data_IF_145778757683
#
_entry.id   IF_145778757683
#
_cell.length_a   1.000
_cell.length_b   1.000
_cell.length_c   1.000
_cell.angle_alpha   90.00
_cell.angle_beta   90.00
_cell.angle_gamma   90.00
#
_symmetry.space_group_name_H-M   'P 1'
#
loop_
_entity.id
_entity.type
_entity.pdbx_description
1 polymer ?
#
# COMPACT_ATOMS: atom_id res chain seq x y z
N UNK A 1 -3.23 28.41 13.99
CA UNK A 1 -3.68 27.41 13.63
C UNK A 1 -3.84 26.31 15.25
N UNK A 2 -5.23 26.35 15.86
CA UNK A 2 -5.55 25.39 17.02
C UNK A 2 -5.11 24.38 17.03
N UNK A 3 -3.97 23.84 17.77
CA UNK A 3 -3.07 22.43 17.87
C UNK A 3 -4.31 20.88 18.21
N UNK A 4 -5.50 21.50 18.87
CA UNK A 4 -6.08 20.69 19.36
C UNK A 4 -7.14 20.45 18.09
N UNK A 5 -7.05 21.16 17.41
CA UNK A 5 -8.18 21.13 15.86
C UNK A 5 -7.57 20.11 14.73
N UNK A 6 -6.36 20.00 14.47
CA UNK A 6 -5.34 19.26 13.57
C UNK A 6 -5.39 18.28 14.07
N UNK A 7 -5.20 17.45 15.62
CA UNK A 7 -5.48 16.34 16.08
C UNK A 7 -6.29 15.55 16.27
N UNK A 8 -7.71 16.16 16.30
CA UNK A 8 -9.08 15.73 16.78
C UNK A 8 -9.12 15.17 14.75
N UNK A 9 -8.93 16.01 13.91
CA UNK A 9 -9.22 15.95 12.62
C UNK A 9 -8.43 14.89 12.28
N UNK A 10 -6.52 15.00 12.47
CA UNK A 10 -5.65 13.73 12.03
C UNK A 10 -6.39 12.12 12.28
N UNK A 11 -7.00 12.40 13.31
CA UNK A 11 -7.27 11.16 14.57
C UNK A 11 -8.92 10.70 13.53
N UNK A 12 -9.70 11.76 13.21
CA UNK A 12 -10.91 11.40 13.10
C UNK A 12 -10.76 11.02 11.25
N UNK A 13 -9.84 11.70 10.43
CA UNK A 13 -9.04 11.20 9.08
C UNK A 13 -8.78 10.03 9.10
N UNK A 14 -8.20 9.34 10.46
CA UNK A 14 -7.46 8.32 10.46
C UNK A 14 -8.45 7.04 11.44
N UNK A 15 -9.68 7.55 11.84
CA UNK A 15 -10.44 6.51 12.14
C UNK A 15 -11.00 6.28 11.07
N UNK A 16 -11.58 6.87 10.21
CA UNK A 16 -12.33 7.29 9.19
C UNK A 16 -11.82 6.12 7.88
N UNK A 17 -10.86 6.75 7.52
CA UNK A 17 -9.49 5.79 6.57
C UNK A 17 -9.36 3.99 7.25
N UNK A 18 -9.10 3.71 8.23
CA UNK A 18 -9.29 2.96 9.36
C UNK A 18 -10.56 1.37 9.08
N UNK A 19 -11.22 2.82 8.97
CA UNK A 19 -13.42 1.73 8.78
C UNK A 19 -13.25 1.88 7.99
N UNK A 20 -13.02 2.20 6.73
CA UNK A 20 -13.05 1.94 5.05
C UNK A 20 -12.37 0.55 5.00
N UNK A 21 -13.70 -0.25 4.36
CA UNK A 21 -13.81 -1.83 3.82
C UNK A 21 -12.91 -1.49 2.77
N UNK A 22 -12.86 -0.57 1.88
CA UNK A 22 -11.69 -0.69 0.99
C UNK A 22 -10.21 -1.06 1.22
N UNK A 23 -9.63 0.13 2.49
CA UNK A 23 -8.44 0.02 2.74
C UNK A 23 -7.95 -1.42 3.62
N UNK A 24 -8.57 -2.12 4.24
CA UNK A 24 -8.22 -3.41 5.03
C UNK A 24 -8.91 -3.92 3.55
N UNK A 25 -9.71 -4.57 2.90
CA UNK A 25 -9.17 -5.06 1.54
C UNK A 25 -7.99 -4.98 0.67
N UNK A 26 -7.59 -3.49 0.08
CA UNK A 26 -6.34 -3.66 -0.21
C UNK A 26 -5.45 -4.48 0.57
N UNK A 27 -5.41 -4.14 1.79
CA UNK A 27 -4.16 -4.49 2.83
C UNK A 27 -4.29 -6.13 2.38
N UNK A 28 -5.33 -6.76 2.58
CA UNK A 28 -5.61 -7.90 2.50
C UNK A 28 -4.85 -8.73 1.42
N UNK A 29 -5.39 -8.00 0.35
CA UNK A 29 -4.79 -8.13 -1.18
C UNK A 29 -3.64 -8.15 -1.46
N UNK A 30 -2.91 -7.03 -0.48
CA UNK A 30 -1.19 -7.33 -0.85
C UNK A 30 -0.53 -8.19 -0.10
N UNK A 31 -1.18 -8.28 1.13
CA UNK A 31 -0.69 -9.76 1.69
C UNK A 31 -0.67 -11.15 0.87
N UNK A 32 -1.70 -11.22 0.54
CA UNK A 32 -2.19 -12.62 -0.71
C UNK A 32 -0.87 -12.39 -1.75
N UNK A 33 -0.56 -11.33 -2.50
CA UNK A 33 -0.07 -11.07 -3.75
C UNK A 33 1.46 -10.94 -3.44
N UNK A 34 1.58 -11.10 -2.09
CA UNK A 34 3.44 -11.40 -1.33
C UNK A 34 3.47 -12.85 -1.20
N UNK A 35 2.38 -13.13 -0.69
CA UNK A 35 2.78 -14.95 -0.50
C UNK A 35 2.70 -15.56 -1.57
N UNK A 36 1.55 -14.80 -2.91
CA UNK A 36 1.91 -15.55 -3.98
C UNK A 36 3.63 -15.40 -4.75
N UNK A 37 4.33 -14.15 -4.61
CA UNK A 37 5.00 -13.68 -4.90
C UNK A 37 6.12 -14.69 -4.66
N UNK A 38 6.22 -15.09 -2.94
CA UNK A 38 7.04 -15.80 -2.53
C UNK A 38 6.88 -17.26 -2.81
N UNK A 39 6.16 -17.37 -3.06
CA UNK A 39 5.89 -18.79 -3.55
C UNK A 39 6.31 -18.94 -5.20
N UNK A 40 6.00 -17.51 -6.06
CA UNK A 40 7.00 -17.74 -7.12
C UNK A 40 4.98 -18.06 -8.42
N UNK A 41 4.29 -18.18 -7.60
CA UNK A 41 3.25 -18.23 -8.45
C UNK A 41 2.76 -17.15 -9.34
N UNK A 42 2.89 -15.92 -8.26
CA UNK A 42 3.25 -14.66 -9.57
C UNK A 42 4.07 -14.04 -9.47
N UNK A 43 4.22 -13.47 -10.61
CA UNK A 43 5.27 -12.84 -11.23
C UNK A 43 5.20 -11.36 -11.30
N UNK A 44 5.41 -10.67 -10.32
CA UNK A 44 5.15 -9.17 -10.48
C UNK A 44 6.46 -8.09 -11.45
N UNK A 45 5.77 -7.03 -12.27
CA UNK A 45 6.69 -6.19 -12.74
C UNK A 45 7.77 -5.18 -11.45
N UNK A 46 9.04 -5.68 -11.62
CA UNK A 46 9.77 -5.12 -10.97
C UNK A 46 10.19 -4.12 -9.99
N UNK A 47 9.99 -2.58 -11.30
CA UNK A 47 9.68 -1.76 -10.94
C UNK A 47 8.09 -1.60 -9.88
N UNK A 48 6.98 -2.40 -10.06
CA UNK A 48 5.98 -2.15 -9.29
C UNK A 48 6.54 -2.45 -8.19
N UNK A 49 7.47 -3.23 -7.44
CA UNK A 49 7.20 -3.70 -6.21
C UNK A 49 8.53 -3.12 -5.71
N UNK A 50 9.96 -2.84 -6.25
CA UNK A 50 11.19 -2.08 -6.18
C UNK A 50 11.15 -0.99 -5.20
N UNK A 51 9.94 0.13 -5.94
CA UNK A 51 9.59 1.11 -5.66
C UNK A 51 8.95 1.07 -4.14
N UNK A 52 7.84 0.54 -4.31
CA UNK A 52 7.00 0.55 -2.95
C UNK A 52 7.49 -0.04 -1.61
N UNK A 53 8.66 -1.21 -1.87
CA UNK A 53 9.58 -1.79 -1.21
C UNK A 53 10.40 -0.85 -0.33
N UNK A 54 11.28 0.25 -1.35
CA UNK A 54 12.33 1.26 -1.51
C UNK A 54 11.51 2.31 -0.57
N UNK A 55 10.24 2.60 -0.39
CA UNK A 55 9.59 3.22 0.19
C UNK A 55 9.28 2.80 1.46
N UNK A 56 9.39 1.11 1.70
CA UNK A 56 8.93 1.04 2.91
C UNK A 56 9.92 0.80 3.66
N UNK A 57 11.71 0.48 2.71
CA UNK A 57 12.64 0.25 3.64
C UNK A 57 13.03 1.14 3.96
N UNK A 58 12.88 2.62 3.42
CA UNK A 58 12.98 4.20 3.74
C UNK A 58 12.28 4.39 5.04
N UNK A 59 10.75 4.04 5.58
CA UNK A 59 10.19 3.70 6.79
C UNK A 59 11.07 3.09 8.01
N UNK A 60 11.24 1.81 7.50
CA UNK A 60 11.66 1.07 8.80
C UNK A 60 13.31 0.89 9.05
N UNK A 61 14.08 1.73 8.28
CA UNK A 61 15.21 1.52 8.37
C UNK A 61 15.33 2.92 8.21
N UNK A 62 15.62 4.01 8.86
CA UNK A 62 15.99 5.77 8.67
C UNK A 62 18.07 5.70 8.69
N UNK A 63 18.44 4.99 7.85
CA UNK A 63 19.79 4.88 7.77
C UNK A 63 20.27 6.57 7.59
N UNK A 64 19.48 7.30 6.84
CA UNK A 64 19.89 8.96 6.87
C UNK A 64 19.07 9.69 7.86
N UNK A 65 19.27 9.55 9.34
CA UNK A 65 19.33 10.51 9.89
C UNK A 65 20.59 11.35 9.76
N UNK A 66 21.15 11.06 8.56
CA UNK A 66 22.10 11.95 8.24
C UNK A 66 22.04 13.38 8.14
N UNK A 67 21.10 14.20 7.31
CA UNK A 67 20.59 15.27 7.76
C UNK A 67 19.55 15.76 8.33
N UNK A 68 19.08 14.80 9.43
CA UNK A 68 17.76 15.53 9.87
C UNK A 68 17.98 16.95 11.09
N UNK A 69 19.18 17.26 10.80
CA UNK A 69 18.96 18.74 11.48
C UNK A 69 19.50 19.97 10.77
N UNK A 70 19.56 19.95 9.51
CA UNK A 70 20.30 20.83 9.51
C UNK A 70 18.74 21.92 7.94
N UNK A 71 17.93 21.48 7.36
CA UNK A 71 16.80 21.72 6.51
C UNK A 71 15.58 22.52 7.24
N UNK A 72 15.31 21.72 8.44
CA UNK A 72 13.80 22.21 9.10
C UNK A 72 12.43 21.38 8.73
N UNK A 73 11.37 22.49 8.27
CA UNK A 73 10.18 22.00 8.34
C UNK A 73 9.93 21.79 6.42
N UNK A 74 10.82 21.50 6.27
CA UNK A 74 10.98 20.95 4.52
C UNK A 74 11.69 19.55 4.68
N UNK A 75 12.21 19.08 5.43
CA UNK A 75 12.36 17.20 5.47
C UNK A 75 11.18 16.69 5.65
N UNK A 76 10.14 17.40 6.16
CA UNK A 76 8.98 16.60 6.54
C UNK A 76 7.87 16.00 5.37
N UNK A 77 7.82 17.17 3.94
CA UNK A 77 7.47 17.04 2.98
C UNK A 77 7.92 15.74 1.99
N UNK A 78 9.35 15.96 1.57
CA UNK A 78 9.62 15.06 1.05
C UNK A 78 9.74 13.33 1.19
N UNK A 79 9.60 13.18 2.63
CA UNK A 79 8.93 11.84 2.95
C UNK A 79 8.02 11.19 2.42
N UNK A 80 6.88 11.93 2.91
CA UNK A 80 5.70 11.41 2.39
C UNK A 80 5.32 11.89 0.70
N UNK A 81 6.15 12.55 -0.22
CA UNK A 81 6.41 12.95 -1.44
C UNK A 81 6.74 11.03 -1.80
N UNK A 82 7.89 10.33 -0.74
CA UNK A 82 8.40 9.11 -1.49
C UNK A 82 7.17 8.25 -1.05
N UNK A 83 6.73 7.86 -0.24
CA UNK A 83 5.57 7.40 0.14
C UNK A 83 4.73 7.17 -0.86
N UNK A 84 4.09 8.33 -1.27
CA UNK A 84 2.92 8.41 -1.70
C UNK A 84 3.35 8.15 -3.33
N UNK A 85 4.30 8.20 -3.64
CA UNK A 85 4.78 7.91 -4.79
C UNK A 85 5.27 6.05 -5.20
N UNK A 86 5.75 5.67 -4.05
CA UNK A 86 6.40 4.27 -3.39
C UNK A 86 4.58 3.36 -3.70
N UNK A 87 3.76 3.98 -3.40
CA UNK A 87 2.21 3.45 -3.04
C UNK A 87 1.42 3.59 -4.35
N UNK A 88 1.50 4.52 -5.25
CA UNK A 88 1.39 5.00 -6.30
C UNK A 88 1.56 3.42 -7.21
N UNK A 89 2.72 2.84 -7.20
CA UNK A 89 3.14 1.78 -8.01
C UNK A 89 2.70 0.70 -7.52
N UNK A 90 2.73 0.42 -5.91
CA UNK A 90 2.52 -0.66 -5.13
C UNK A 90 0.40 -0.78 -5.99
N UNK A 91 -0.18 0.15 -5.75
CA UNK A 91 -1.80 0.14 -6.02
C UNK A 91 -2.14 -0.41 -7.98
N UNK A 92 -0.98 0.10 -8.71
CA UNK A 92 -0.68 -0.60 -10.06
C UNK A 92 -0.82 -2.21 -10.20
N UNK A 93 0.36 -2.65 -9.14
CA UNK A 93 0.74 -3.55 -8.70
C UNK A 93 -0.33 -4.71 -8.47
N UNK A 94 -1.44 -3.92 -7.38
CA UNK A 94 -2.30 -4.62 -6.65
C UNK A 94 -3.66 -4.86 -8.13
N UNK A 95 -3.92 -4.00 -8.50
CA UNK A 95 -4.35 -4.07 -9.96
C UNK A 95 -4.35 -5.21 -10.86
N UNK A 96 -3.07 -5.09 -10.71
CA UNK A 96 -2.26 -6.42 -11.90
C UNK A 96 -3.14 -7.92 -11.29
N UNK A 97 -2.37 -7.71 -9.82
CA UNK A 97 -2.07 -9.05 -9.51
C UNK A 97 -3.82 -9.27 -9.21
N UNK A 98 -4.74 -8.49 -9.00
CA UNK A 98 -6.37 -9.44 -8.95
C UNK A 98 -6.97 -9.37 -10.06
N UNK A 99 -6.63 -8.40 -11.64
CA UNK A 99 -6.39 -9.09 -12.85
C UNK A 99 -6.10 -10.50 -12.81
N UNK A 100 -4.81 -10.94 -12.47
CA UNK A 100 -4.36 -12.34 -12.75
C UNK A 100 -5.30 -13.24 -11.74
N UNK A 101 -5.25 -12.94 -10.33
CA UNK A 101 -6.22 -14.17 -9.46
C UNK A 101 -7.07 -14.10 -9.61
N UNK A 102 -8.07 -13.33 -9.97
CA UNK A 102 -9.14 -13.91 -11.18
C UNK A 102 -9.29 -15.04 -11.91
N UNK A 103 -7.88 -15.20 -12.89
CA UNK A 103 -7.99 -16.05 -14.36
C UNK A 103 -7.15 -17.33 -13.28
N UNK A 104 -6.83 -17.16 -11.94
CA UNK A 104 -5.89 -18.63 -11.04
C UNK A 104 -7.89 -19.53 -11.01
N UNK A 105 -7.77 -20.77 -11.12
CA UNK A 105 -8.49 -21.88 -11.07
C UNK A 105 -9.60 -21.70 -9.65
N UNK A 106 -8.14 -21.77 -8.91
CA UNK A 106 -8.77 -21.49 -7.17
C UNK A 106 -9.94 -20.57 -7.12
N UNK A 107 -10.23 -19.45 -8.19
CA UNK A 107 -11.34 -18.28 -7.39
C UNK A 107 -11.86 -18.49 -8.81
N UNK A 108 -11.98 -19.37 -10.07
CA UNK A 108 -13.11 -19.74 -10.89
C UNK A 108 -14.08 -20.28 -10.77
N UNK A 109 -14.17 -21.03 -9.04
CA UNK A 109 -15.50 -21.93 -8.86
C UNK A 109 -16.68 -20.76 -7.97
N UNK A 110 -16.16 -19.15 -7.98
CA UNK A 110 -16.81 -17.96 -7.12
C UNK A 110 -18.01 -17.52 -8.21
N UNK A 111 -17.76 -17.56 -9.47
CA UNK A 111 -18.47 -16.99 -10.45
C UNK A 111 -19.67 -17.97 -11.26
N UNK A 112 -19.58 -19.05 -10.85
CA UNK A 112 -20.25 -20.06 -11.28
C UNK A 112 -21.45 -20.43 -9.87
N UNK A 113 -21.04 -19.82 -8.53
CA UNK A 113 -22.34 -19.82 -7.51
C UNK A 113 -22.82 -18.33 -7.87
N UNK A 114 -22.94 -17.20 -8.52
CA UNK A 114 -23.93 -16.34 -8.89
C UNK A 114 -24.78 -16.45 -9.97
N UNK A 115 -24.87 -17.78 -10.88
CA UNK A 115 -25.53 -17.38 -11.85
C UNK A 115 -26.13 -18.96 -11.49
N UNK A 116 -26.84 -18.98 -10.28
CA UNK A 116 -28.29 -19.66 -10.08
C UNK A 116 -29.27 -18.32 -9.15
N UNK A 117 -29.67 -17.78 -10.08
CA UNK A 117 -31.16 -16.91 -9.82
C UNK A 117 -31.85 -16.45 -11.25
#
# INVERSE_FOLDING_TARGET
MNKKRFFRLAGAAAAKAQQDKTFTTKVKTTFRMLNDIVRGTYKPTWKNIILPFLAFIYILSPLDFIPSFMFGPIGLIDDFGILMFGLKFLNKEIEKYLAWEILQPKYSYVEDAKIID
#
